data_IF_260073437089
#
_entry.id   IF_260073437089
#
_cell.length_a   1.000
_cell.length_b   1.000
_cell.length_c   1.000
_cell.angle_alpha   90.00
_cell.angle_beta   90.00
_cell.angle_gamma   90.00
#
_symmetry.space_group_name_H-M   'P 1'
#
loop_
_entity.id
_entity.type
_entity.pdbx_description
1 polymer ?
#
# COMPACT_ATOMS: atom_id res chain seq x y z
N UNK A 1 -0.42 24.70 -4.50
CA UNK A 1 -2.20 24.95 -3.79
C UNK A 1 -1.50 24.54 -1.87
N UNK A 2 -2.26 24.76 -1.34
CA UNK A 2 -2.08 24.89 0.00
C UNK A 2 -2.54 23.71 1.00
N UNK A 3 -2.02 23.07 1.66
CA UNK A 3 -2.40 21.77 2.07
C UNK A 3 -4.03 22.29 2.98
N UNK A 4 -5.10 21.93 3.06
CA UNK A 4 -6.46 22.01 4.04
C UNK A 4 -6.01 21.94 5.33
N UNK A 5 -5.68 21.15 5.54
CA UNK A 5 -5.62 20.98 7.53
C UNK A 5 -4.23 20.03 7.61
N UNK A 6 -3.74 20.57 8.18
CA UNK A 6 -2.39 19.76 8.75
C UNK A 6 -3.09 18.78 10.06
N UNK A 7 -3.30 17.49 10.04
CA UNK A 7 -4.02 16.68 11.10
C UNK A 7 -2.99 16.34 12.16
N UNK A 8 -1.44 16.36 12.30
CA UNK A 8 -0.67 16.48 13.29
C UNK A 8 -0.36 17.72 14.02
N UNK A 9 -0.53 18.51 13.49
CA UNK A 9 -0.58 19.97 14.23
C UNK A 9 -1.60 20.23 15.03
N UNK A 10 -2.91 20.15 14.45
CA UNK A 10 -4.48 20.42 15.29
C UNK A 10 -5.04 19.31 15.87
N UNK A 11 -4.63 18.39 15.78
CA UNK A 11 -4.46 17.19 16.46
C UNK A 11 -4.18 15.82 16.63
N UNK A 12 -3.23 16.10 17.07
CA UNK A 12 -1.84 14.62 17.16
C UNK A 12 -2.10 13.79 17.52
N UNK A 13 -3.17 13.27 18.79
CA UNK A 13 -3.31 11.72 18.77
C UNK A 13 -4.29 11.06 17.50
N UNK A 14 -5.39 12.03 17.44
CA UNK A 14 -5.82 11.42 15.79
C UNK A 14 -4.67 10.93 14.47
N UNK A 15 -3.67 11.73 14.62
CA UNK A 15 -2.28 11.63 13.86
C UNK A 15 -1.83 10.24 14.11
N UNK A 16 -2.01 10.34 15.36
CA UNK A 16 -0.78 8.88 15.98
C UNK A 16 -1.60 8.21 15.67
N UNK A 17 -3.01 7.81 16.02
CA UNK A 17 -3.84 6.64 15.54
C UNK A 17 -3.34 6.07 14.25
N UNK A 18 -3.62 6.27 13.05
CA UNK A 18 -3.05 6.10 11.38
C UNK A 18 -1.28 5.43 11.90
N UNK A 19 -0.25 6.50 12.58
CA UNK A 19 0.77 6.34 12.89
C UNK A 19 0.57 4.83 13.88
N UNK A 20 0.49 4.60 14.08
CA UNK A 20 0.21 3.45 15.22
C UNK A 20 0.16 1.73 14.23
N UNK A 21 -0.44 2.39 13.34
CA UNK A 21 -0.86 0.83 12.46
C UNK A 21 0.47 1.13 11.16
N UNK A 22 1.00 2.18 11.11
CA UNK A 22 2.03 2.09 9.96
C UNK A 22 3.28 1.53 10.90
N UNK A 23 3.05 1.87 12.07
CA UNK A 23 4.33 1.48 13.07
C UNK A 23 4.06 -0.33 12.78
N UNK A 24 2.84 -0.87 13.31
CA UNK A 24 3.13 -2.17 13.06
C UNK A 24 3.04 -2.56 11.78
N UNK A 25 3.03 -2.12 10.71
CA UNK A 25 3.16 -2.53 9.56
C UNK A 25 4.87 -2.69 9.20
N UNK A 26 5.20 -1.56 9.49
CA UNK A 26 6.77 -1.47 9.59
C UNK A 26 7.88 -2.74 10.28
N UNK A 27 7.17 -2.82 11.27
CA UNK A 27 7.49 -4.02 12.36
C UNK A 27 7.13 -5.35 11.97
N UNK A 28 6.19 -5.82 11.48
CA UNK A 28 6.09 -6.81 10.71
C UNK A 28 6.62 -7.95 10.20
N UNK A 29 6.19 -9.60 10.17
CA UNK A 29 7.18 -10.56 9.38
C UNK A 29 7.09 -10.21 7.54
N UNK A 30 6.56 -8.85 7.57
CA UNK A 30 6.43 -9.06 5.89
C UNK A 30 7.59 -8.46 5.38
N UNK A 31 8.19 -8.93 4.15
CA UNK A 31 9.11 -8.40 3.23
C UNK A 31 9.37 -6.88 3.17
N UNK A 32 9.94 -6.37 3.35
CA UNK A 32 10.22 -4.87 3.16
C UNK A 32 9.54 -4.52 1.91
N UNK A 33 10.02 -4.95 0.70
CA UNK A 33 9.82 -5.27 -0.48
C UNK A 33 8.08 -5.24 -1.05
N UNK A 34 7.86 -6.53 -0.49
CA UNK A 34 6.14 -6.64 -0.72
C UNK A 34 5.18 -5.57 0.04
N UNK A 35 5.66 -4.93 1.27
CA UNK A 35 5.19 -3.39 1.60
C UNK A 35 5.14 -2.59 0.97
N UNK A 36 6.39 -2.26 0.38
CA UNK A 36 6.38 -1.26 -0.55
C UNK A 36 5.88 -0.90 -1.81
N UNK A 37 5.57 -2.25 -2.76
CA UNK A 37 4.88 -2.60 -3.89
C UNK A 37 3.34 -2.16 -3.47
N UNK A 38 2.89 -2.71 -2.39
CA UNK A 38 1.25 -2.67 -1.71
C UNK A 38 1.11 -1.56 -1.42
N UNK A 39 1.88 -1.00 -1.33
CA UNK A 39 1.89 0.76 -0.56
C UNK A 39 2.04 1.69 -1.78
N UNK A 40 2.90 1.11 -2.72
CA UNK A 40 2.65 1.95 -4.24
C UNK A 40 1.75 1.91 -5.04
N UNK A 41 1.28 0.25 -5.48
CA UNK A 41 -0.25 0.10 -5.59
C UNK A 41 -1.25 0.36 -5.33
N UNK A 42 -1.51 0.36 -4.46
CA UNK A 42 -2.98 1.12 -3.70
C UNK A 42 -2.77 2.61 -4.01
N UNK A 43 -1.74 3.05 -3.89
CA UNK A 43 -1.90 4.58 -3.91
C UNK A 43 -1.74 5.02 -5.39
N UNK A 44 -1.32 3.99 -6.40
CA UNK A 44 -1.58 4.65 -8.17
C UNK A 44 -3.04 4.15 -8.25
N UNK A 45 -3.86 3.31 -7.76
CA UNK A 45 -5.17 2.70 -7.95
C UNK A 45 -6.17 4.47 -7.39
N UNK A 46 -5.78 4.26 -5.70
CA UNK A 46 -6.17 5.56 -5.05
C UNK A 46 -6.08 7.27 -5.91
N UNK A 47 -5.05 7.37 -7.01
CA UNK A 47 -4.46 8.66 -7.24
C UNK A 47 -4.01 9.60 -6.19
N UNK A 48 -3.10 8.68 -5.31
CA UNK A 48 -2.45 10.08 -4.14
C UNK A 48 -1.40 9.78 -4.66
N UNK A 49 -0.77 11.38 -5.33
CA UNK A 49 0.52 11.87 -5.99
C UNK A 49 1.39 11.81 -4.49
N UNK A 50 1.41 12.20 -3.22
CA UNK A 50 1.87 12.27 -2.35
C UNK A 50 2.38 10.77 -1.65
N UNK A 51 1.59 9.97 -1.64
CA UNK A 51 2.06 8.69 -1.19
C UNK A 51 2.98 7.59 -2.34
N UNK A 52 2.42 7.63 -4.14
CA UNK A 52 3.37 7.63 -4.73
C UNK A 52 4.83 8.22 -4.36
N UNK A 53 4.96 9.59 -4.60
CA UNK A 53 6.72 10.14 -4.44
C UNK A 53 7.15 9.68 -3.32
N UNK A 54 6.19 9.52 -1.94
CA UNK A 54 7.11 9.22 -0.52
C UNK A 54 6.97 6.82 -0.87
N UNK A 55 6.15 6.57 -1.52
CA UNK A 55 6.90 5.20 -1.33
C UNK A 55 7.78 4.70 -2.55
N UNK A 56 7.87 5.55 -3.64
CA UNK A 56 8.53 5.25 -4.77
C UNK A 56 10.07 5.64 -4.71
N UNK A 57 10.40 6.92 -3.58
CA UNK A 57 11.20 7.29 -3.12
C UNK A 57 11.97 6.15 -1.77
N UNK A 58 10.95 5.30 -0.83
CA UNK A 58 11.29 4.12 0.14
C UNK A 58 11.90 3.42 -0.49
N UNK A 59 11.00 2.64 -1.52
CA UNK A 59 11.45 1.60 -2.33
C UNK A 59 12.82 1.33 -3.04
N UNK A 60 13.18 2.66 -3.60
CA UNK A 60 14.31 2.82 -4.32
C UNK A 60 15.20 2.59 -2.75
N UNK A 61 15.37 3.13 -2.07
CA UNK A 61 16.15 3.43 -0.81
C UNK A 61 16.49 1.94 -0.31
N UNK A 62 15.49 0.67 -0.23
CA UNK A 62 15.56 -0.33 -0.27
C UNK A 62 15.89 -1.34 -1.31
N UNK A 63 16.45 -1.13 -2.43
CA UNK A 63 17.15 -1.60 -3.43
C UNK A 63 15.80 -1.90 -4.58
N UNK A 64 14.54 -1.09 -4.66
CA UNK A 64 13.52 -1.71 -5.84
C UNK A 64 14.37 -1.09 -6.74
N UNK A 65 13.78 -1.33 -7.86
CA UNK A 65 14.39 -0.80 -9.56
C UNK A 65 13.53 -0.49 -10.10
N UNK A 66 13.79 1.04 -10.92
CA UNK A 66 12.95 1.54 -11.84
C UNK A 66 12.15 0.73 -12.36
N UNK A 67 12.58 -0.12 -13.25
CA UNK A 67 11.50 -0.83 -14.38
C UNK A 67 10.60 -1.51 -13.11
N UNK A 68 10.74 -2.27 -12.63
CA UNK A 68 10.06 -2.47 -11.35
C UNK A 68 8.43 -1.91 -10.82
N UNK A 69 9.09 -0.71 -10.44
CA UNK A 69 8.26 0.81 -9.91
C UNK A 69 7.64 1.25 -11.43
N UNK A 70 7.59 1.58 -12.64
CA UNK A 70 6.93 1.52 -13.52
C UNK A 70 6.43 0.52 -14.15
N UNK A 71 6.75 -0.88 -14.16
CA UNK A 71 6.22 -1.92 -14.21
C UNK A 71 4.67 -2.17 -13.61
N UNK A 72 4.89 -2.12 -12.44
CA UNK A 72 3.92 -2.04 -11.51
C UNK A 72 2.21 -1.76 -11.77
N UNK A 73 2.47 -1.01 -12.31
CA UNK A 73 0.66 0.01 -12.91
C UNK A 73 0.11 -1.51 -13.53
N UNK A 74 0.95 -2.10 -14.33
CA UNK A 74 0.38 -3.51 -15.73
C UNK A 74 1.21 -4.66 -14.95
N UNK A 75 1.62 -4.96 -13.98
CA UNK A 75 2.20 -5.98 -13.24
C UNK A 75 1.79 -7.51 -13.91
N UNK A 76 0.33 -7.90 -13.86
CA UNK A 76 0.15 -8.89 -14.52
C UNK A 76 0.82 -9.10 -16.01
N UNK A 77 1.14 -8.47 -16.76
CA UNK A 77 1.67 -8.44 -18.61
C UNK A 77 3.11 -8.64 -18.47
N UNK A 78 3.84 -8.62 -16.90
CA UNK A 78 5.36 -8.34 -16.99
C UNK A 78 5.53 -9.71 -16.08
N UNK A 79 7.12 -10.13 -16.48
CA UNK A 79 7.67 -11.56 -15.93
C UNK A 79 8.41 -11.25 -14.39
N UNK A 80 8.24 -9.71 -13.86
CA UNK A 80 9.30 -8.92 -13.06
C UNK A 80 9.06 -9.18 -11.58
N UNK A 81 7.81 -9.96 -11.44
CA UNK A 81 7.18 -10.13 -9.95
C UNK A 81 6.84 -11.89 -9.87
N UNK A 82 7.66 -11.67 -8.93
CA UNK A 82 7.07 -13.56 -8.41
C UNK A 82 5.72 -14.05 -7.94
N UNK A 83 5.25 -14.96 -7.81
CA UNK A 83 4.07 -15.33 -7.93
C UNK A 83 3.55 -15.16 -5.84
N UNK A 84 4.35 -14.97 -5.15
CA UNK A 84 3.91 -14.27 -3.98
C UNK A 84 3.46 -12.79 -4.05
N UNK A 85 4.64 -12.32 -4.63
CA UNK A 85 4.60 -10.74 -5.34
C UNK A 85 3.07 -10.30 -6.10
N UNK A 86 2.64 -10.94 -6.93
CA UNK A 86 1.44 -10.92 -7.47
C UNK A 86 0.71 -11.19 -6.79
N UNK A 87 0.01 -12.23 -6.14
CA UNK A 87 -0.49 -12.65 -5.33
C UNK A 87 -1.06 -11.72 -3.74
N UNK A 88 -0.01 -10.62 -3.31
CA UNK A 88 -0.17 -9.43 -2.56
C UNK A 88 -0.40 -8.48 -3.33
N UNK A 89 -0.39 -8.43 -4.75
CA UNK A 89 -0.95 -7.07 -5.36
C UNK A 89 -2.18 -7.46 -5.66
N UNK A 90 -2.27 -8.86 -6.52
CA UNK A 90 -4.04 -9.04 -6.49
C UNK A 90 -5.16 -8.64 -5.37
N UNK A 91 -4.45 -9.03 -4.04
CA UNK A 91 -4.97 -8.95 -3.10
C UNK A 91 -4.94 -7.38 -2.84
N UNK A 92 -4.10 -6.61 -3.14
CA UNK A 92 -4.16 -5.53 -2.84
C UNK A 92 -5.16 -4.34 -3.64
N UNK A 93 -5.23 -4.78 -4.65
CA UNK A 93 -6.27 -4.29 -5.60
C UNK A 93 -7.35 -4.42 -5.43
N UNK A 94 -8.22 -5.58 -4.78
CA UNK A 94 -9.17 -6.21 -4.57
C UNK A 94 -9.63 -5.27 -3.40
N UNK A 95 -9.24 -5.11 -2.28
CA UNK A 95 -9.42 -4.41 -1.21
C UNK A 95 -9.35 -2.90 -1.28
N UNK A 96 -8.53 -2.62 -2.20
CA UNK A 96 -8.25 -1.24 -2.43
C UNK A 96 -9.92 -0.90 -3.13
N UNK A 97 -10.26 -1.77 -3.92
CA UNK A 97 -11.23 -1.68 -5.14
C UNK A 97 -12.83 -2.30 -4.94
N UNK A 98 -12.89 -2.66 -3.12
CA UNK A 98 -13.83 -3.75 -2.54
C UNK A 98 -15.18 -3.00 -2.99
N UNK A 99 -14.89 -1.34 -3.13
CA UNK A 99 -16.68 -1.58 -3.53
C UNK A 99 -17.34 -1.39 -4.53
N UNK A 100 -16.63 -1.95 -5.85
CA UNK A 100 -16.82 -2.15 -6.98
C UNK A 100 -17.16 -4.05 -6.93
N UNK A 101 -16.38 -4.70 -6.31
CA UNK A 101 -16.59 -6.21 -6.54
C UNK A 101 -16.36 -6.79 -5.40
N UNK A 102 -16.51 -6.52 -4.14
CA UNK A 102 -15.83 -6.54 -2.67
C UNK A 102 -14.22 -7.63 -3.03
N UNK A 103 -13.80 -8.75 -2.07
CA UNK A 103 -12.64 -9.48 -2.14
C UNK A 103 -13.36 -10.85 -2.56
N UNK A 104 -13.13 -11.56 -3.83
CA UNK A 104 -13.28 -12.69 -4.22
C UNK A 104 -12.87 -13.44 -3.74
N UNK A 105 -13.19 -14.82 -3.34
CA UNK A 105 -12.22 -15.98 -2.60
C UNK A 105 -11.24 -16.52 -3.21
N UNK A 106 -11.24 -16.79 -4.44
CA UNK A 106 -10.26 -17.36 -5.38
C UNK A 106 -8.87 -16.19 -5.56
N UNK A 107 -9.07 -14.87 -4.67
CA UNK A 107 -8.20 -13.50 -4.65
C UNK A 107 -7.65 -14.18 -3.39
N UNK A 108 -8.48 -13.92 -2.57
CA UNK A 108 -7.68 -14.35 -1.00
C UNK A 108 -7.20 -15.98 -0.71
N UNK A 109 -8.08 -17.09 -1.46
CA UNK A 109 -7.20 -18.38 -1.15
C UNK A 109 -5.90 -18.06 -1.85
N UNK A 110 -5.84 -17.41 -2.94
CA UNK A 110 -4.31 -17.43 -3.41
C UNK A 110 -3.54 -16.68 -2.81
N UNK A 111 -3.75 -15.84 -2.14
CA UNK A 111 -2.92 -15.07 -1.33
C UNK A 111 -2.48 -16.08 0.39
N UNK A 112 -3.59 -16.70 0.25
CA UNK A 112 -3.39 -17.64 1.67
C UNK A 112 -2.41 -18.97 1.42
N UNK A 113 -2.26 -19.11 0.03
CA UNK A 113 -1.12 -20.27 -0.74
C UNK A 113 0.17 -19.65 -0.33
N UNK A 114 0.66 -18.53 -0.26
CA UNK A 114 1.89 -17.91 -0.11
C UNK A 114 2.17 -17.46 1.07
N UNK A 115 0.91 -17.25 1.81
CA UNK A 115 1.01 -16.74 3.32
C UNK A 115 0.86 -16.95 4.11
N UNK A 116 1.39 -17.12 5.58
CA UNK A 116 0.56 -18.16 6.38
C UNK A 116 -0.41 -17.03 7.46
N UNK A 117 -1.12 -17.69 8.35
CA UNK A 117 -1.96 -16.76 8.73
C UNK A 117 -1.89 -15.54 9.33
N UNK A 118 -0.55 -15.59 9.90
CA UNK A 118 -0.06 -14.43 10.31
C UNK A 118 0.13 -13.36 9.38
N UNK A 119 1.17 -13.70 8.40
CA UNK A 119 1.69 -12.84 7.35
C UNK A 119 0.67 -12.58 6.24
N UNK A 120 -0.57 -13.14 6.22
CA UNK A 120 -1.42 -12.68 5.54
C UNK A 120 -2.46 -11.69 6.48
N UNK A 121 -2.85 -11.97 7.51
CA UNK A 121 -3.21 -10.95 8.19
C UNK A 121 -2.18 -9.48 8.49
N UNK A 122 -1.23 -9.75 8.30
CA UNK A 122 -0.36 -8.61 8.50
C UNK A 122 -0.31 -7.65 7.08
N UNK A 123 -0.75 -8.24 6.02
CA UNK A 123 -0.66 -7.79 4.55
C UNK A 123 -2.21 -7.30 4.56
N UNK A 124 -3.16 -7.80 5.08
CA UNK A 124 -4.28 -7.17 5.19
C UNK A 124 -4.45 -5.61 5.55
N UNK A 125 -3.73 -5.74 7.12
CA UNK A 125 -3.44 -4.71 7.34
C UNK A 125 -2.31 -3.57 6.95
N UNK A 126 -1.84 -3.61 6.17
CA UNK A 126 -1.15 -3.08 5.46
C UNK A 126 -1.40 -2.51 4.50
N UNK A 127 -2.29 -3.12 3.53
CA UNK A 127 -3.36 -2.72 2.64
C UNK A 127 -4.45 -1.61 3.22
N UNK A 128 -4.98 -1.67 4.26
CA UNK A 128 -5.96 -1.01 5.25
C UNK A 128 -4.91 0.17 5.34
N UNK A 129 -3.93 0.13 5.83
CA UNK A 129 -3.21 1.20 6.44
C UNK A 129 -2.46 2.03 5.36
N UNK A 130 -2.09 2.04 3.90
CA UNK A 130 -2.06 2.61 2.84
C UNK A 130 -3.45 3.55 2.21
N UNK A 131 -4.20 2.41 2.41
CA UNK A 131 -5.65 2.83 2.20
C UNK A 131 -6.23 3.87 2.95
N UNK A 132 -5.69 3.68 4.21
CA UNK A 132 -6.26 4.53 5.53
C UNK A 132 -5.08 6.60 4.87
N UNK A 133 -3.99 6.07 5.07
CA UNK A 133 -3.10 7.59 4.45
C UNK A 133 -3.32 7.51 3.35
N UNK A 134 -3.85 7.24 1.92
CA UNK A 134 -4.66 7.67 0.84
C UNK A 134 -5.56 8.33 0.53
N UNK A 135 -6.39 8.34 1.55
CA UNK A 135 -7.37 9.24 2.08
C UNK A 135 -7.26 10.10 3.14
N UNK A 136 -6.01 10.50 3.60
CA UNK A 136 -5.88 11.32 4.64
C UNK A 136 -5.28 12.34 3.57
N UNK A 137 -3.91 11.79 2.78
CA UNK A 137 -3.39 12.75 1.99
C UNK A 137 -4.62 13.46 0.76
N UNK A 138 -5.16 12.86 0.24
CA UNK A 138 -6.20 13.24 -0.66
C UNK A 138 -7.21 14.16 -0.01
N UNK A 139 -7.61 14.20 0.77
CA UNK A 139 -9.11 14.93 1.82
C UNK A 139 -8.17 16.16 2.71
N UNK A 140 -7.25 16.01 2.79
CA UNK A 140 -6.32 16.99 3.09
C UNK A 140 -5.31 17.64 1.91
N UNK A 141 -5.40 17.55 1.04
CA UNK A 141 -4.87 17.97 -0.39
C UNK A 141 -3.43 18.40 0.13
N UNK A 142 -2.75 17.29 -0.03
CA UNK A 142 -0.83 17.15 0.97
C UNK A 142 -0.43 16.84 -0.22
N UNK A 143 0.62 17.96 -0.80
CA UNK A 143 1.41 18.01 -2.70
C UNK A 143 2.61 17.23 -1.99
N UNK A 144 2.67 16.16 -3.29
CA UNK A 144 4.58 15.73 -3.41
C UNK A 144 5.24 16.98 -3.18
N UNK A 145 6.57 17.03 -2.82
CA UNK A 145 7.58 17.98 -2.83
C UNK A 145 8.03 17.63 -4.37
#
# INVERSE_FOLDING_TARGET
>A
MSTRININQVNPEAYATMSGMEKFVRASSLEKPIIELVKIRASQLNGCAFCINMHTKEARSEGETEQRIYALSAWRDTPYFSEKEQAALALTEAVTLIANHHVPDEVYQEAAKHFDDKSLSELIIAIITINGWNRIAITTSLMPE
#
